data_IF_137036880689
#
_entry.id   IF_137036880689
#
_cell.length_a   1.000
_cell.length_b   1.000
_cell.length_c   1.000
_cell.angle_alpha   90.00
_cell.angle_beta   90.00
_cell.angle_gamma   90.00
#
_symmetry.space_group_name_H-M   'P 1'
#
loop_
_entity.id
_entity.type
_entity.pdbx_description
1 polymer ?
#
# COMPACT_ATOMS: atom_id res chain seq x y z
N UNK A 1 4.68 -9.39 -12.75
CA UNK A 1 5.28 -7.72 -12.52
C UNK A 1 4.00 -6.92 -11.97
N UNK A 2 3.67 -6.66 -11.02
CA UNK A 2 2.63 -5.65 -10.72
C UNK A 2 2.51 -4.16 -11.62
N UNK A 3 1.56 -3.68 -11.59
CA UNK A 3 1.56 -2.55 -12.53
C UNK A 3 1.77 -1.22 -11.38
N UNK A 4 2.34 -0.55 -11.81
CA UNK A 4 2.79 0.89 -11.11
C UNK A 4 1.52 1.67 -11.07
N UNK A 5 1.26 2.74 -10.39
CA UNK A 5 0.27 3.34 -10.15
C UNK A 5 0.61 4.71 -9.80
N UNK A 6 -0.04 6.23 -9.68
CA UNK A 6 0.95 7.39 -9.67
C UNK A 6 0.41 7.21 -7.89
N UNK A 7 1.12 7.73 -6.98
CA UNK A 7 1.45 7.68 -5.74
C UNK A 7 2.41 6.59 -5.34
N UNK A 8 2.30 5.74 -5.44
CA UNK A 8 3.53 4.40 -5.62
C UNK A 8 5.01 4.82 -5.23
N UNK A 9 5.16 4.29 -4.06
CA UNK A 9 6.77 4.41 -3.35
C UNK A 9 7.63 3.61 -4.32
N UNK A 10 8.77 4.21 -4.87
CA UNK A 10 9.62 3.49 -5.63
C UNK A 10 10.83 2.90 -5.31
N UNK A 11 11.91 2.62 -5.98
CA UNK A 11 13.20 2.64 -5.94
C UNK A 11 13.60 3.31 -7.18
N UNK A 12 14.43 3.87 -7.64
CA UNK A 12 15.16 3.97 -8.97
C UNK A 12 17.15 4.14 -8.83
N UNK A 13 17.40 2.89 -8.77
CA UNK A 13 18.68 2.94 -8.52
C UNK A 13 19.95 3.46 -9.41
N UNK A 14 18.96 3.74 -9.98
CA UNK A 14 20.00 4.41 -10.98
C UNK A 14 20.56 6.44 -11.01
N UNK A 15 19.53 6.84 -10.25
CA UNK A 15 19.42 8.18 -9.76
C UNK A 15 19.72 8.23 -8.30
N UNK A 16 18.95 7.18 -7.38
CA UNK A 16 19.15 7.64 -5.94
C UNK A 16 18.42 6.27 -5.20
N UNK A 17 19.21 6.26 -4.14
CA UNK A 17 19.38 5.18 -3.18
C UNK A 17 17.71 5.57 -2.41
N UNK A 18 17.67 6.42 -2.53
CA UNK A 18 16.34 6.99 -1.94
C UNK A 18 14.54 6.39 -2.46
N UNK A 19 13.89 6.28 -1.72
CA UNK A 19 12.56 5.85 -1.73
C UNK A 19 12.00 6.63 -2.65
N UNK A 20 11.33 6.82 -4.01
CA UNK A 20 11.23 8.42 -4.21
C UNK A 20 9.43 7.92 -5.07
N UNK A 21 8.74 9.09 -5.25
CA UNK A 21 7.16 8.75 -5.10
C UNK A 21 7.04 8.63 -6.69
N UNK A 22 6.23 7.59 -7.20
CA UNK A 22 6.05 8.00 -8.76
C UNK A 22 4.73 8.65 -8.86
N UNK A 23 4.83 9.78 -9.80
CA UNK A 23 4.08 10.57 -10.20
C UNK A 23 3.54 10.25 -11.65
N UNK A 24 2.32 11.13 -11.79
CA UNK A 24 1.10 11.01 -12.91
C UNK A 24 2.82 11.87 -13.66
N UNK A 25 2.68 11.37 -15.40
CA UNK A 25 3.01 12.24 -15.89
C UNK A 25 1.87 12.85 -17.16
N UNK A 26 1.77 14.21 -16.55
CA UNK A 26 0.34 14.71 -17.19
C UNK A 26 0.40 15.16 -18.70
N UNK A 27 1.95 14.92 -19.24
CA UNK A 27 2.36 15.11 -20.37
C UNK A 27 1.96 14.16 -21.79
N UNK A 28 0.76 14.01 -22.51
CA UNK A 28 0.37 13.31 -24.02
C UNK A 28 1.44 12.10 -24.00
N UNK A 29 1.83 11.35 -23.22
CA UNK A 29 2.26 9.83 -24.29
C UNK A 29 1.66 8.93 -23.48
N UNK A 30 0.52 8.58 -23.82
CA UNK A 30 -0.44 6.97 -23.22
C UNK A 30 0.54 6.23 -22.59
N UNK A 31 2.03 6.07 -23.48
CA UNK A 31 3.23 5.17 -23.54
C UNK A 31 3.61 5.30 -22.00
N UNK A 32 4.15 6.06 -21.74
CA UNK A 32 4.56 6.84 -20.41
C UNK A 32 4.13 7.71 -19.28
N UNK A 33 2.95 6.85 -18.93
CA UNK A 33 2.28 7.58 -17.96
C UNK A 33 2.68 8.15 -16.76
N UNK A 34 3.89 7.40 -16.67
CA UNK A 34 4.39 7.99 -14.65
C UNK A 34 5.54 8.48 -15.06
N UNK A 35 5.92 9.64 -13.99
CA UNK A 35 7.32 10.20 -13.96
C UNK A 35 7.94 10.23 -12.45
N UNK A 36 9.27 10.21 -12.44
CA UNK A 36 10.28 10.49 -11.43
C UNK A 36 11.38 10.70 -11.85
N UNK A 37 11.96 12.03 -11.32
CA UNK A 37 13.11 13.05 -10.80
C UNK A 37 12.98 12.93 -12.47
N UNK A 38 12.42 13.87 -13.33
CA UNK A 38 12.48 14.48 -14.76
C UNK A 38 12.55 13.05 -15.78
N UNK A 39 11.83 11.57 -15.53
CA UNK A 39 12.34 10.65 -16.29
C UNK A 39 10.89 9.80 -16.17
N UNK A 40 10.70 9.44 -17.67
CA UNK A 40 8.88 9.31 -17.79
C UNK A 40 9.31 7.46 -17.65
N UNK A 41 8.45 7.02 -17.57
CA UNK A 41 8.50 5.39 -17.20
C UNK A 41 6.78 5.08 -17.98
N UNK A 42 6.92 3.67 -18.34
CA UNK A 42 6.04 3.06 -18.77
C UNK A 42 5.28 2.20 -17.60
N UNK A 43 3.96 1.57 -17.95
CA UNK A 43 2.75 0.87 -17.11
C UNK A 43 3.67 0.15 -16.15
N UNK A 44 4.99 -0.77 -16.69
CA UNK A 44 5.50 -1.90 -16.38
C UNK A 44 6.91 -1.17 -15.76
N UNK A 45 6.97 0.45 -15.59
CA UNK A 45 8.33 0.79 -15.01
C UNK A 45 9.33 0.77 -16.14
N UNK A 46 9.56 0.82 -17.37
CA UNK A 46 10.13 0.43 -17.87
C UNK A 46 10.79 2.10 -18.54
N UNK A 47 11.78 2.39 -19.51
CA UNK A 47 12.04 3.98 -19.63
C UNK A 47 11.71 3.55 -21.32
N UNK A 48 11.76 2.29 -22.39
CA UNK A 48 11.02 1.99 -23.31
C UNK A 48 10.58 0.77 -23.18
N UNK A 49 9.57 0.82 -23.77
CA UNK A 49 8.47 -0.05 -24.00
C UNK A 49 9.17 -1.34 -25.23
N UNK A 50 10.99 -1.32 -25.50
CA UNK A 50 11.61 -2.18 -26.00
C UNK A 50 12.10 -2.74 -24.71
N UNK A 51 12.61 -2.11 -23.39
CA UNK A 51 13.88 -2.64 -22.68
C UNK A 51 12.78 -4.40 -21.81
N UNK A 52 13.95 -4.89 -22.10
CA UNK A 52 13.45 -6.48 -21.41
C UNK A 52 13.22 -6.36 -19.81
N UNK A 53 14.03 -4.94 -19.09
CA UNK A 53 13.73 -5.12 -17.80
C UNK A 53 13.55 -3.31 -17.33
N UNK A 54 12.42 -3.27 -15.96
CA UNK A 54 12.16 -2.60 -15.41
C UNK A 54 13.66 -1.84 -14.98
N UNK A 55 13.47 -0.15 -15.18
CA UNK A 55 14.14 0.69 -13.91
C UNK A 55 13.96 1.22 -12.81
N UNK A 56 12.62 1.22 -12.27
CA UNK A 56 12.36 1.56 -11.51
C UNK A 56 11.34 0.27 -10.59
N UNK A 57 11.19 0.21 -9.20
CA UNK A 57 10.84 -1.05 -8.34
C UNK A 57 10.02 -0.53 -7.50
N UNK A 58 8.76 -1.35 -6.79
CA UNK A 58 8.42 -1.24 -6.01
C UNK A 58 9.24 -0.82 -4.26
N UNK A 59 8.71 0.28 -3.72
CA UNK A 59 9.75 0.26 -2.74
C UNK A 59 8.76 -0.61 -1.76
N UNK A 60 8.96 -2.30 -1.90
CA UNK A 60 9.10 -2.98 -1.12
C UNK A 60 9.90 -3.75 -0.22
N UNK A 61 9.76 -4.34 1.00
CA UNK A 61 11.41 -4.88 1.65
C UNK A 61 12.21 -5.76 1.33
N UNK A 62 11.50 -6.95 0.25
CA UNK A 62 12.28 -7.78 -0.35
C UNK A 62 12.82 -7.16 -1.79
N UNK A 63 12.49 -5.91 -2.61
CA UNK A 63 12.80 -4.89 -3.66
C UNK A 63 14.16 -4.68 -2.69
N UNK A 64 13.78 -4.05 -1.48
CA UNK A 64 15.09 -3.20 -0.84
C UNK A 64 16.57 -4.65 -0.67
N UNK A 65 15.72 -5.90 0.05
CA UNK A 65 16.95 -6.54 0.38
C UNK A 65 17.54 -6.85 -1.30
N UNK A 66 16.72 -7.30 -2.23
CA UNK A 66 17.34 -7.99 -3.41
C UNK A 66 18.60 -6.34 -3.78
N UNK A 67 17.75 -4.75 -3.67
CA UNK A 67 18.52 -3.89 -4.49
C UNK A 67 20.34 -3.75 -3.27
N UNK A 68 20.35 -3.67 -1.95
CA UNK A 68 21.51 -3.99 -1.30
C UNK A 68 21.59 -5.02 -1.38
N UNK A 69 21.53 -5.73 -1.49
CA UNK A 69 22.43 -7.21 -2.27
C UNK A 69 22.86 -7.01 -3.66
N UNK A 70 22.69 -6.57 -4.64
CA UNK A 70 22.73 -6.30 -5.49
C UNK A 70 23.95 -5.29 -6.01
N UNK A 71 23.47 -3.70 -5.55
CA UNK A 71 24.34 -2.73 -5.73
C UNK A 71 25.71 -2.81 -4.11
N UNK A 72 25.41 -3.50 -2.99
CA UNK A 72 26.06 -4.06 -2.19
C UNK A 72 26.35 -1.86 -1.29
N UNK A 73 25.26 -1.32 -0.89
CA UNK A 73 24.90 0.02 -0.64
C UNK A 73 23.91 0.09 0.21
N UNK A 74 23.58 0.59 1.29
CA UNK A 74 22.27 0.78 2.07
C UNK A 74 21.24 1.71 1.19
N UNK A 75 20.16 1.26 1.28
CA UNK A 75 19.21 2.06 0.62
C UNK A 75 17.98 2.67 1.07
N UNK A 76 17.28 3.66 1.22
CA UNK A 76 16.51 4.39 2.61
C UNK A 76 15.24 2.91 2.44
N UNK A 77 14.83 2.35 3.75
CA UNK A 77 14.12 1.31 3.98
C UNK A 77 12.68 1.88 3.63
N UNK A 78 12.08 0.81 3.00
CA UNK A 78 10.62 0.56 2.42
C UNK A 78 9.68 1.97 3.61
N UNK A 79 8.53 2.52 2.82
CA UNK A 79 7.61 3.20 4.13
C UNK A 79 7.05 1.67 4.79
N UNK A 80 6.96 1.94 5.81
CA UNK A 80 6.12 1.26 7.00
C UNK A 80 4.50 0.77 6.28
N UNK A 81 4.47 -0.26 6.45
CA UNK A 81 3.07 -0.95 5.86
C UNK A 81 2.02 0.22 7.36
N UNK A 82 0.88 0.68 6.67
CA UNK A 82 -0.10 1.13 8.11
C UNK A 82 -0.56 -0.71 8.48
N UNK A 83 -0.89 -0.56 9.62
CA UNK A 83 -1.46 -1.11 10.12
C UNK A 83 -2.88 -1.16 10.23
N UNK A 84 -4.02 -1.79 10.66
CA UNK A 84 -5.10 -2.26 10.46
C UNK A 84 -5.77 -1.25 11.13
N UNK A 85 -5.36 -0.93 12.23
CA UNK A 85 -5.75 0.56 13.19
C UNK A 85 -5.59 1.64 12.50
N UNK A 86 -4.44 2.05 12.24
CA UNK A 86 -4.20 3.32 10.98
C UNK A 86 -5.10 3.39 10.40
N UNK A 87 -5.59 2.15 9.54
CA UNK A 87 -6.52 2.55 8.30
C UNK A 87 -7.79 2.72 8.73
N UNK A 88 -8.52 1.59 9.59
CA UNK A 88 -9.37 1.92 10.03
C UNK A 88 -9.52 3.21 10.92
N UNK A 89 -8.96 4.06 11.58
CA UNK A 89 -8.60 5.32 12.08
C UNK A 89 -9.11 6.37 10.94
N UNK A 90 -8.02 5.86 10.08
CA UNK A 90 -7.65 7.24 8.70
C UNK A 90 -9.35 7.12 8.25
N UNK A 91 -10.07 5.85 7.81
CA UNK A 91 -11.16 5.55 7.23
C UNK A 91 -12.53 6.15 8.11
N UNK A 92 -12.68 6.24 9.53
CA UNK A 92 -13.17 6.71 10.17
C UNK A 92 -13.23 8.19 10.65
N UNK A 93 -11.98 8.83 10.32
CA UNK A 93 -11.61 10.51 10.01
C UNK A 93 -12.20 10.73 8.50
N UNK A 94 -11.78 10.17 7.75
CA UNK A 94 -12.47 10.41 6.88
C UNK A 94 -14.02 10.64 6.53
N UNK A 95 -14.58 10.08 7.54
CA UNK A 95 -15.98 10.34 7.83
C UNK A 95 -16.70 9.09 7.80
N UNK A 96 -16.13 8.10 7.24
CA UNK A 96 -16.91 6.81 7.04
C UNK A 96 -17.35 6.29 8.50
N UNK A 97 -18.72 6.10 9.03
CA UNK A 97 -19.34 5.61 9.96
C UNK A 97 -19.48 4.28 10.45
N UNK A 98 -18.98 3.21 9.84
CA UNK A 98 -18.93 2.26 9.72
C UNK A 98 -17.94 0.95 9.04
N UNK A 99 -17.41 0.56 9.08
CA UNK A 99 -16.09 0.41 8.52
C UNK A 99 -16.23 -1.32 9.01
N UNK A 100 -16.56 -1.85 7.53
CA UNK A 100 -16.93 -3.48 7.47
C UNK A 100 -15.08 -3.86 7.40
N UNK A 101 -15.23 -5.13 8.46
CA UNK A 101 -13.85 -5.56 9.10
C UNK A 101 -14.16 -7.27 9.20
N UNK A 102 -13.19 -7.91 8.52
CA UNK A 102 -12.67 -9.01 9.74
C UNK A 102 -12.23 -9.41 10.79
N UNK A 103 -12.86 -10.07 11.71
CA UNK A 103 -12.59 -10.31 13.30
C UNK A 103 -12.14 -11.16 14.14
N UNK A 104 -11.28 -11.07 14.45
CA UNK A 104 -10.90 -12.26 15.77
C UNK A 104 -10.63 -11.60 17.06
N UNK A 105 -10.38 -12.22 18.09
CA UNK A 105 -10.21 -12.18 19.71
C UNK A 105 -8.80 -12.66 19.61
N UNK A 106 -8.00 -13.40 18.63
CA UNK A 106 -6.55 -14.29 18.97
C UNK A 106 -5.61 -14.31 17.64
N UNK A 107 -6.56 -14.06 16.31
CA UNK A 107 -5.44 -14.35 15.11
C UNK A 107 -5.43 -12.42 14.78
N UNK A 108 -3.99 -12.73 14.52
CA UNK A 108 -3.46 -11.23 14.37
C UNK A 108 -4.36 -10.85 13.29
N UNK A 109 -4.10 -11.88 12.05
CA UNK A 109 -4.62 -11.23 10.69
C UNK A 109 -5.74 -11.84 9.85
N UNK A 110 -7.02 -11.56 10.87
CA UNK A 110 -8.07 -12.39 10.49
C UNK A 110 -8.76 -11.66 8.67
N UNK A 111 -9.03 -12.89 8.70
CA UNK A 111 -9.54 -12.69 6.66
C UNK A 111 -10.56 -13.37 6.45
N UNK A 112 -11.08 -13.60 5.41
CA UNK A 112 -12.30 -13.97 4.76
C UNK A 112 -13.10 -15.07 5.37
N UNK A 113 -12.78 -16.12 6.03
CA UNK A 113 -12.54 -16.97 6.52
C UNK A 113 -13.18 -16.81 8.22
N UNK A 114 -12.80 -15.58 8.48
CA UNK A 114 -13.08 -15.13 10.02
C UNK A 114 -14.39 -14.61 9.56
N UNK A 115 -15.22 -14.54 11.27
CA UNK A 115 -15.94 -13.46 11.25
C UNK A 115 -15.75 -12.57 10.81
N UNK A 116 -17.03 -11.37 10.42
CA UNK A 116 -17.27 -10.07 9.88
C UNK A 116 -17.97 -9.10 10.60
N UNK A 117 -18.18 -8.08 11.20
CA UNK A 117 -19.07 -6.92 11.96
C UNK A 117 -18.32 -5.73 11.01
N UNK A 118 -18.97 -4.80 11.44
CA UNK A 118 -18.63 -3.46 11.32
C UNK A 118 -18.17 -3.00 12.37
N UNK A 119 -16.80 -1.89 12.13
CA UNK A 119 -16.28 -1.36 13.53
C UNK A 119 -16.77 0.08 13.45
N UNK A 120 -17.39 0.57 14.44
CA UNK A 120 -17.69 2.27 14.44
C UNK A 120 -16.33 3.04 15.10
N UNK A 121 -15.85 2.71 15.73
CA UNK A 121 -14.59 3.52 16.97
C UNK A 121 -13.93 2.46 16.91
N UNK A 122 -12.37 2.98 17.40
CA UNK A 122 -11.82 2.29 17.92
C UNK A 122 -11.19 2.98 19.41
N UNK A 123 -11.08 2.44 20.40
CA UNK A 123 -10.81 3.04 21.67
C UNK A 123 -9.42 2.14 22.57
N UNK A 124 -8.73 2.57 23.37
CA UNK A 124 -7.17 1.52 23.99
C UNK A 124 -7.03 0.60 23.01
N UNK A 125 -6.66 0.72 21.42
CA UNK A 125 -6.12 0.14 20.55
C UNK A 125 -7.05 -1.28 20.54
N UNK A 126 -8.06 -1.31 20.92
CA UNK A 126 -9.24 -2.05 20.10
C UNK A 126 -10.80 -1.13 19.16
N UNK A 127 -10.86 -2.43 18.37
CA UNK A 127 -12.23 -2.43 17.71
C UNK A 127 -13.57 -2.31 18.31
N UNK A 128 -13.92 -1.74 18.35
CA UNK A 128 -15.79 -1.72 19.02
C UNK A 128 -16.54 -1.63 17.73
N UNK A 129 -17.39 -2.97 17.76
CA UNK A 129 -18.43 -3.21 16.52
C UNK A 129 -19.57 -2.13 17.29
N UNK A 130 -20.79 -2.21 16.65
CA UNK A 130 -22.41 -1.74 16.76
C UNK A 130 -22.92 -2.17 17.83
N UNK A 131 -22.64 -3.55 18.37
CA UNK A 131 -23.41 -4.03 19.43
C UNK A 131 -22.60 -3.64 20.89
N UNK A 132 -21.12 -2.83 20.83
CA UNK A 132 -20.10 -2.52 21.78
C UNK A 132 -19.42 -3.68 22.36
N UNK A 133 -19.41 -4.90 21.63
CA UNK A 133 -18.33 -5.53 21.95
C UNK A 133 -16.84 -5.40 21.30
N UNK A 134 -15.71 -5.73 21.64
CA UNK A 134 -14.49 -5.08 21.87
C UNK A 134 -13.52 -6.32 21.11
N UNK A 135 -12.62 -5.98 20.19
CA UNK A 135 -12.08 -6.93 19.10
C UNK A 135 -10.83 -6.73 19.35
N UNK A 136 -9.55 -7.55 19.54
CA UNK A 136 -8.15 -7.49 19.66
C UNK A 136 -7.72 -7.11 17.96
N UNK A 137 -7.74 -7.94 17.33
CA UNK A 137 -7.73 -8.22 15.77
C UNK A 137 -8.84 -7.58 14.50
N UNK A 138 -8.74 -6.80 13.91
CA UNK A 138 -9.18 -6.42 12.98
C UNK A 138 -8.36 -6.55 11.15
N UNK A 139 -9.22 -6.48 10.02
CA UNK A 139 -8.55 -6.14 8.80
C UNK A 139 -10.03 -5.55 8.20
N UNK A 140 -9.59 -4.17 7.84
CA UNK A 140 -10.79 -3.75 7.16
C UNK A 140 -10.69 -4.20 5.55
N UNK A 141 -11.58 -4.62 4.83
CA UNK A 141 -11.82 -4.87 3.43
C UNK A 141 -12.85 -4.31 3.00
N UNK A 142 -12.51 -4.16 1.45
CA UNK A 142 -14.09 -3.39 0.43
C UNK A 142 -15.35 -4.27 0.69
N UNK A 143 -16.43 -4.30 0.90
CA UNK A 143 -17.33 -4.95 1.06
C UNK A 143 -18.05 -5.36 -0.40
N UNK A 144 -17.99 -4.32 -1.22
CA UNK A 144 -17.82 -4.36 -3.01
C UNK A 144 -17.32 -5.73 -3.64
N UNK A 145 -15.98 -5.74 -3.27
CA UNK A 145 -14.88 -5.99 -3.48
C UNK A 145 -14.01 -7.32 -3.11
N UNK A 146 -15.18 -7.54 -1.81
CA UNK A 146 -14.63 -8.78 -1.03
C UNK A 146 -12.79 -8.77 -0.88
N UNK A 147 -12.40 -7.77 -0.78
CA UNK A 147 -10.72 -7.69 -0.41
C UNK A 147 -10.41 -7.14 0.46
N UNK A 148 -8.97 -7.11 0.93
CA UNK A 148 -8.63 -6.46 1.99
C UNK A 148 -8.10 -5.42 1.69
N UNK A 149 -8.17 -4.22 3.24
CA UNK A 149 -7.75 -2.50 2.54
C UNK A 149 -6.63 -2.48 2.89
N UNK A 150 -5.80 -2.56 2.52
CA UNK A 150 -3.96 -2.75 2.95
C UNK A 150 -3.47 -1.24 2.51
N UNK A 151 -3.80 0.02 2.55
CA UNK A 151 -3.48 1.35 1.94
C UNK A 151 -4.52 2.15 2.74
N UNK A 152 -3.87 3.32 2.78
CA UNK A 152 -4.47 4.42 3.58
C UNK A 152 -5.60 5.05 2.90
N UNK A 153 -6.67 5.56 4.04
CA UNK A 153 -7.80 6.65 2.44
C UNK A 153 -6.86 7.91 2.27
N UNK A 154 -7.24 7.68 0.83
CA UNK A 154 -7.01 8.68 -0.16
C UNK A 154 -7.23 10.40 1.00
#
# INVERSE_FOLDING_TARGET
>A
MREFKAGDKVYFPKKSNKVLLLEKNEIVYKVYPFEVCDTVFTVDGKYNTRDALPLIFHATEENHELLEKLYGVEFEAPPVKPTSIEIVQALLARGDKYIPCWVSGSRENPNRHDSWVYIYTISKNRFIDESGRTWQYATPFDHTAGEAITELPE
#
